data_IF_798816433452
#
_entry.id   IF_798816433452
#
_cell.length_a   1.000
_cell.length_b   1.000
_cell.length_c   1.000
_cell.angle_alpha   90.00
_cell.angle_beta   90.00
_cell.angle_gamma   90.00
#
_symmetry.space_group_name_H-M   'P 1'
#
loop_
_entity.id
_entity.type
_entity.pdbx_description
1 polymer ?
#
# COMPACT_ATOMS: atom_id res chain seq x y z
N UNK A 1 -9.54 -56.14 -27.43
CA UNK A 1 -8.27 -55.21 -27.46
C UNK A 1 -9.40 -53.52 -28.67
N UNK A 2 -10.68 -53.57 -28.34
CA UNK A 2 -11.17 -52.36 -29.02
C UNK A 2 -11.42 -51.40 -28.17
N UNK A 3 -11.46 -51.35 -26.37
CA UNK A 3 -12.02 -50.11 -25.59
C UNK A 3 -10.21 -49.65 -25.21
N UNK A 4 -9.44 -49.76 -25.23
CA UNK A 4 -8.05 -49.36 -24.87
C UNK A 4 -8.06 -47.90 -25.10
N UNK A 5 -8.02 -47.99 -27.21
CA UNK A 5 -7.90 -46.65 -27.66
C UNK A 5 -8.94 -45.28 -27.52
N UNK A 6 -9.99 -45.51 -27.25
CA UNK A 6 -11.01 -44.42 -27.06
C UNK A 6 -11.01 -44.13 -25.37
N UNK A 7 -10.43 -44.99 -24.26
CA UNK A 7 -10.15 -45.12 -22.92
C UNK A 7 -9.05 -43.74 -23.16
N UNK A 8 -7.72 -44.49 -23.81
CA UNK A 8 -6.70 -43.42 -23.67
C UNK A 8 -7.27 -42.33 -24.34
N UNK A 9 -7.86 -41.84 -25.55
CA UNK A 9 -8.43 -40.95 -26.10
C UNK A 9 -9.05 -40.19 -24.54
N UNK A 10 -10.00 -40.62 -24.21
CA UNK A 10 -10.70 -39.55 -22.99
C UNK A 10 -9.89 -39.21 -21.72
N UNK A 11 -8.61 -39.84 -21.64
CA UNK A 11 -7.72 -39.19 -20.47
C UNK A 11 -7.29 -38.24 -21.13
N UNK A 12 -6.57 -38.48 -22.60
CA UNK A 12 -5.84 -37.14 -23.13
C UNK A 12 -6.46 -35.94 -22.94
N UNK A 13 -8.17 -36.17 -23.56
CA UNK A 13 -8.88 -35.11 -23.16
C UNK A 13 -8.78 -34.34 -22.21
N UNK A 14 -9.26 -35.05 -20.53
CA UNK A 14 -9.14 -34.82 -19.30
C UNK A 14 -8.28 -34.07 -18.83
N UNK A 15 -6.70 -34.60 -19.97
CA UNK A 15 -5.85 -33.93 -19.16
C UNK A 15 -5.38 -32.69 -19.80
N UNK A 16 -5.78 -32.22 -21.02
CA UNK A 16 -6.01 -31.11 -21.70
C UNK A 16 -6.80 -30.16 -21.25
N UNK A 17 -8.15 -30.62 -20.91
CA UNK A 17 -8.52 -29.36 -20.18
C UNK A 17 -8.40 -29.12 -18.96
N UNK A 18 -7.53 -29.86 -17.96
CA UNK A 18 -7.38 -29.30 -16.77
C UNK A 18 -6.18 -28.54 -16.93
N UNK A 19 -5.48 -28.52 -17.94
CA UNK A 19 -4.15 -27.50 -18.21
C UNK A 19 -4.44 -26.27 -19.11
N UNK A 20 -5.86 -25.92 -19.31
CA UNK A 20 -6.70 -24.77 -19.77
C UNK A 20 -6.80 -23.99 -18.05
N UNK A 21 -6.00 -23.92 -17.86
CA UNK A 21 -6.12 -22.72 -16.65
C UNK A 21 -7.33 -21.66 -16.87
N UNK A 22 -8.65 -21.39 -16.07
CA UNK A 22 -9.39 -20.35 -16.29
C UNK A 22 -8.69 -19.18 -16.31
N UNK A 23 -8.77 -17.98 -17.42
CA UNK A 23 -7.94 -16.93 -17.81
C UNK A 23 -8.70 -16.50 -16.04
N UNK A 24 -9.30 -16.44 -15.52
CA UNK A 24 -9.78 -15.97 -14.26
C UNK A 24 -8.87 -15.20 -13.04
N UNK A 25 -7.53 -16.21 -13.15
CA UNK A 25 -6.52 -16.01 -12.34
C UNK A 25 -5.61 -14.75 -12.57
N UNK A 26 -5.76 -13.68 -13.55
CA UNK A 26 -4.77 -12.36 -13.55
C UNK A 26 -5.00 -11.99 -13.80
N UNK A 27 -6.80 -11.60 -12.75
CA UNK A 27 -6.52 -10.49 -11.65
C UNK A 27 -5.55 -10.45 -10.21
N UNK A 28 -4.32 -9.90 -10.70
CA UNK A 28 -3.82 -9.56 -9.11
C UNK A 28 -5.02 -8.59 -8.41
N UNK A 29 -5.39 -9.45 -6.82
CA UNK A 29 -6.33 -8.17 -6.35
C UNK A 29 -5.47 -6.89 -5.73
N UNK A 30 -5.47 -5.91 -6.36
CA UNK A 30 -5.01 -4.49 -6.36
C UNK A 30 -5.77 -4.03 -5.01
N UNK A 31 -5.73 -4.17 -3.95
CA UNK A 31 -6.32 -3.37 -2.89
C UNK A 31 -5.80 -1.92 -2.46
N UNK A 32 -6.36 -1.00 -2.93
CA UNK A 32 -5.97 0.60 -2.75
C UNK A 32 -6.23 0.96 -1.25
N UNK A 33 -5.74 1.50 -0.74
CA UNK A 33 -5.80 2.24 0.68
C UNK A 33 -5.53 3.50 0.71
N UNK A 34 -6.44 4.07 1.29
CA UNK A 34 -6.21 5.21 1.91
C UNK A 34 -6.35 6.19 2.81
N UNK A 35 -5.29 6.82 3.62
CA UNK A 35 -5.53 7.51 4.78
C UNK A 35 -5.08 8.82 4.95
N UNK A 36 -6.50 9.18 5.45
CA UNK A 36 -6.09 10.93 6.15
C UNK A 36 -6.44 11.29 8.14
N UNK A 37 -5.32 11.74 8.20
CA UNK A 37 -5.27 12.07 9.40
C UNK A 37 -5.19 13.52 9.40
N UNK A 38 -5.77 14.17 10.45
CA UNK A 38 -5.87 15.47 10.73
C UNK A 38 -5.16 16.10 12.02
N UNK A 39 -4.15 16.43 11.84
CA UNK A 39 -3.58 16.80 13.66
C UNK A 39 -4.18 18.55 13.79
N UNK A 40 -4.58 19.20 14.72
CA UNK A 40 -4.90 20.07 15.47
C UNK A 40 -3.55 20.76 16.63
N UNK A 41 -2.75 21.60 16.61
CA UNK A 41 -1.89 21.67 17.67
C UNK A 41 -1.80 23.54 17.83
N UNK A 42 -1.72 23.95 19.07
CA UNK A 42 -1.09 25.20 19.08
C UNK A 42 0.02 25.55 20.03
N UNK A 43 0.49 24.57 19.85
CA UNK A 43 2.15 24.58 20.33
C UNK A 43 2.65 23.65 19.18
N UNK A 44 4.55 23.46 19.65
CA UNK A 44 4.97 23.21 18.59
C UNK A 44 5.30 21.48 19.22
N UNK A 45 4.70 20.35 18.37
CA UNK A 45 5.11 19.03 18.99
C UNK A 45 6.72 18.61 18.32
N UNK A 46 7.10 17.45 19.32
CA UNK A 46 8.79 17.40 18.99
C UNK A 46 8.86 15.69 19.07
N UNK A 47 9.83 15.10 18.63
CA UNK A 47 9.56 13.82 18.02
C UNK A 47 8.33 13.36 17.56
N UNK A 48 7.93 13.79 17.05
CA UNK A 48 6.51 13.07 16.40
C UNK A 48 6.84 11.98 15.46
N UNK A 49 5.77 10.91 15.72
CA UNK A 49 5.66 9.44 14.79
C UNK A 49 4.36 9.31 14.52
N UNK A 50 4.01 9.17 12.96
CA UNK A 50 2.35 8.47 12.30
C UNK A 50 2.62 7.33 12.35
N UNK A 51 2.33 6.19 13.05
CA UNK A 51 1.86 5.20 12.51
C UNK A 51 1.01 4.49 11.30
N UNK A 52 1.41 4.32 10.40
CA UNK A 52 -0.36 3.91 9.54
C UNK A 52 -0.23 2.58 9.19
N UNK A 53 -0.71 1.97 8.95
CA UNK A 53 -0.94 0.00 8.82
C UNK A 53 -0.35 -0.18 7.47
N UNK A 54 0.61 -1.12 7.04
CA UNK A 54 1.09 -0.45 6.07
C UNK A 54 0.34 -2.71 5.47
N UNK A 55 -0.35 -2.61 4.42
CA UNK A 55 -1.09 -3.76 3.98
C UNK A 55 -0.17 -4.76 3.20
N UNK A 56 1.37 -4.03 2.85
CA UNK A 56 1.77 -4.80 1.50
C UNK A 56 2.85 -5.96 2.53
N UNK A 57 2.60 -7.53 1.98
CA UNK A 57 2.71 -8.80 2.10
C UNK A 57 4.35 -9.15 1.30
N UNK A 58 5.03 -8.26 0.14
CA UNK A 58 5.87 -8.74 -0.83
C UNK A 58 6.84 -7.50 -1.11
N UNK A 59 6.70 -6.53 -0.82
CA UNK A 59 7.74 -5.11 -1.11
C UNK A 59 7.86 -4.09 -0.45
N UNK A 60 8.95 -3.95 -0.19
CA UNK A 60 9.08 -2.27 0.48
C UNK A 60 9.56 -1.49 -0.59
N UNK A 61 8.50 -0.40 -1.12
CA UNK A 61 8.46 0.68 -1.50
C UNK A 61 9.93 1.44 -1.25
N UNK A 62 10.59 1.49 -2.27
CA UNK A 62 11.57 2.35 -2.35
C UNK A 62 11.55 3.59 -1.55
N UNK A 63 12.17 4.32 -1.05
CA UNK A 63 12.14 5.62 -0.33
C UNK A 63 11.54 6.64 -1.63
N UNK A 64 12.16 6.84 -2.26
CA UNK A 64 11.52 7.73 -3.38
C UNK A 64 10.34 7.97 -4.28
N UNK A 65 9.55 6.96 -3.26
CA UNK A 65 8.06 6.38 -3.92
C UNK A 65 7.08 7.67 -3.10
N UNK A 66 7.72 8.24 -1.82
CA UNK A 66 7.04 8.76 -1.21
C UNK A 66 6.97 10.35 -1.36
N UNK A 67 5.61 10.29 -2.29
CA UNK A 67 5.44 11.67 -2.36
C UNK A 67 5.25 12.26 -1.19
N UNK A 68 5.00 14.01 -1.72
CA UNK A 68 4.34 14.89 -0.32
C UNK A 68 4.88 14.39 0.98
N UNK A 69 6.34 13.91 1.33
CA UNK A 69 6.22 14.35 2.80
C UNK A 69 7.21 15.55 2.88
N UNK A 70 7.15 16.35 4.03
CA UNK A 70 7.63 17.66 4.22
C UNK A 70 9.35 17.50 4.18
N UNK A 71 10.41 18.43 4.07
CA UNK A 71 11.24 18.17 3.58
C UNK A 71 12.23 18.12 5.49
N UNK A 72 12.49 17.83 5.66
CA UNK A 72 13.72 17.12 7.29
C UNK A 72 12.52 15.96 7.94
N UNK A 73 11.20 15.43 7.45
CA UNK A 73 10.88 13.95 7.78
C UNK A 73 11.44 13.00 7.15
N UNK A 74 10.84 11.33 8.23
CA UNK A 74 11.61 10.94 7.84
C UNK A 74 10.78 9.48 7.63
N UNK A 75 10.46 8.39 6.54
CA UNK A 75 9.49 7.99 6.28
C UNK A 75 10.34 6.49 6.34
N UNK A 76 10.19 5.50 7.19
CA UNK A 76 10.42 3.63 7.08
C UNK A 76 9.06 3.24 6.61
N UNK A 77 9.23 1.61 6.70
CA UNK A 77 8.63 0.35 6.88
C UNK A 77 9.09 -0.30 8.10
N UNK A 78 8.20 -0.30 9.54
CA UNK A 78 8.62 -1.00 10.67
C UNK A 78 7.63 -1.90 10.89
N UNK A 79 7.99 -3.10 11.69
CA UNK A 79 7.58 -4.18 12.03
C UNK A 79 7.46 -4.35 13.52
N UNK A 80 5.99 -4.40 14.02
CA UNK A 80 5.61 -4.09 15.32
C UNK A 80 4.29 -4.92 15.80
N UNK A 81 5.23 -6.17 16.34
CA UNK A 81 4.26 -7.12 16.90
C UNK A 81 3.62 -8.09 15.62
N UNK A 82 4.82 -8.33 15.07
CA UNK A 82 4.29 -8.82 13.52
C UNK A 82 3.27 -8.24 12.13
N UNK A 83 3.06 -6.74 13.05
CA UNK A 83 2.11 -5.75 12.04
C UNK A 83 3.13 -4.68 11.26
N UNK A 84 3.02 -4.67 9.90
CA UNK A 84 3.70 -3.66 9.31
C UNK A 84 3.17 -2.46 9.44
N UNK A 85 4.13 -1.14 9.39
CA UNK A 85 3.54 -0.01 9.26
C UNK A 85 4.35 0.82 8.74
N UNK A 86 3.88 1.93 7.88
CA UNK A 86 5.05 3.15 7.36
C UNK A 86 4.68 3.96 8.64
N UNK A 87 5.54 4.20 8.89
CA UNK A 87 6.28 5.12 10.35
C UNK A 87 7.35 6.36 9.61
N UNK A 88 5.89 7.49 9.81
CA UNK A 88 6.66 8.80 9.58
C UNK A 88 6.80 9.31 10.98
N UNK A 89 8.09 10.01 10.58
CA UNK A 89 9.17 10.68 11.84
C UNK A 89 9.11 12.40 11.41
N UNK A 90 9.31 12.83 12.24
CA UNK A 90 9.71 14.59 12.56
C UNK A 90 9.94 14.41 13.52
N UNK A 91 11.31 15.33 14.08
CA UNK A 91 12.20 16.18 14.99
C UNK A 91 11.27 17.19 15.70
N UNK A 92 10.26 17.89 15.03
CA UNK A 92 9.40 18.67 15.32
C UNK A 92 8.43 18.76 13.82
N UNK A 93 6.97 19.75 14.75
CA UNK A 93 6.30 19.89 13.92
C UNK A 93 5.72 21.70 14.32
N UNK A 94 5.34 22.78 13.81
CA UNK A 94 5.56 23.85 14.19
C UNK A 94 3.95 24.12 13.57
N UNK A 95 3.05 24.96 14.19
CA UNK A 95 1.76 25.25 14.00
C UNK A 95 1.90 26.27 12.65
N UNK A 96 1.15 25.69 11.62
CA UNK A 96 1.62 27.01 10.34
C UNK A 96 0.25 27.56 10.78
N UNK A 97 0.53 29.21 10.68
CA UNK A 97 -0.26 30.05 11.26
C UNK A 97 -0.71 30.47 9.84
N UNK A 98 -1.77 30.44 9.30
CA UNK A 98 -2.24 30.88 8.32
C UNK A 98 -2.42 32.36 8.58
N UNK A 99 -1.76 33.67 8.14
CA UNK A 99 -1.80 34.98 8.69
C UNK A 99 -3.60 35.09 7.98
N UNK A 100 -4.28 36.05 8.49
CA UNK A 100 -5.79 36.39 8.31
C UNK A 100 -5.72 36.91 6.59
N UNK A 101 -6.47 36.34 5.75
CA UNK A 101 -6.79 36.78 4.53
C UNK A 101 -6.50 38.63 4.46
N UNK A 102 -5.79 38.99 3.50
CA UNK A 102 -5.63 40.45 3.93
C UNK A 102 -6.82 41.16 2.52
N UNK A 103 -8.16 41.22 2.63
CA UNK A 103 -8.54 42.03 1.38
C UNK A 103 -7.68 42.45 0.53
N UNK A 104 -7.64 42.38 -0.87
CA UNK A 104 -7.16 43.19 -1.70
C UNK A 104 -8.14 44.61 -2.02
N UNK A 105 -8.08 45.75 -1.55
CA UNK A 105 -8.89 46.59 -1.76
C UNK A 105 -8.52 46.96 -3.19
N UNK A 106 -9.28 47.35 -4.24
CA UNK A 106 -9.64 47.50 -5.50
C UNK A 106 -8.62 49.34 -5.90
#
# INVERSE_FOLDING_TARGET
>A
MRIILPALFCIICILAAGCIGSPESLDSYQSSYSYEATLSFTEPLYNVTLLLPYPSTGFDPLLSDFYGIPDGWEAEIVTIDETRFLSIKADRMIPEYRGMPIAIEP
#
